data_IF_939217229862
#
_entry.id   IF_939217229862
#
_cell.length_a   1.000
_cell.length_b   1.000
_cell.length_c   1.000
_cell.angle_alpha   90.00
_cell.angle_beta   90.00
_cell.angle_gamma   90.00
#
_symmetry.space_group_name_H-M   'P 1'
#
loop_
_entity.id
_entity.type
_entity.pdbx_description
1 polymer ?
#
# COMPACT_ATOMS: atom_id res chain seq x y z
N UNK A 1 -25.91 -51.87 11.17
CA UNK A 1 -25.98 -50.87 10.31
C UNK A 1 -25.35 -49.53 10.44
N UNK A 2 -26.50 -49.03 11.68
CA UNK A 2 -26.56 -47.89 12.33
C UNK A 2 -24.82 -47.74 13.02
N UNK A 3 -24.24 -48.62 13.78
CA UNK A 3 -22.53 -48.04 13.94
C UNK A 3 -21.76 -48.09 12.60
N UNK A 4 -21.99 -49.39 11.96
CA UNK A 4 -21.03 -48.78 10.59
C UNK A 4 -21.18 -47.08 9.92
N UNK A 5 -22.36 -47.24 9.84
CA UNK A 5 -22.69 -45.44 9.28
C UNK A 5 -22.40 -44.20 9.65
N UNK A 6 -22.19 -44.70 11.26
CA UNK A 6 -21.57 -43.90 12.67
C UNK A 6 -20.44 -43.58 12.54
N UNK A 7 -19.62 -44.48 12.05
CA UNK A 7 -18.01 -44.82 12.03
C UNK A 7 -17.50 -43.94 10.57
N UNK A 8 -18.27 -44.03 9.63
CA UNK A 8 -18.21 -43.45 8.57
C UNK A 8 -18.15 -42.08 8.30
N UNK A 9 -19.30 -41.59 9.26
CA UNK A 9 -19.89 -39.83 9.08
C UNK A 9 -18.71 -39.49 10.13
N UNK A 10 -18.52 -39.71 11.71
CA UNK A 10 -17.65 -39.40 12.56
C UNK A 10 -16.20 -39.34 11.30
N UNK A 11 -15.43 -40.29 10.90
CA UNK A 11 -14.51 -39.76 10.05
C UNK A 11 -14.24 -39.29 9.18
N UNK A 12 -15.37 -39.13 8.23
CA UNK A 12 -15.72 -37.53 6.89
C UNK A 12 -15.73 -36.29 7.82
N UNK A 13 -16.42 -36.79 8.83
CA UNK A 13 -16.34 -35.42 9.95
C UNK A 13 -15.00 -34.69 9.80
N UNK A 14 -14.70 -35.66 10.83
CA UNK A 14 -12.96 -35.08 11.05
C UNK A 14 -12.37 -34.80 10.17
N UNK A 15 -12.06 -35.84 9.09
CA UNK A 15 -11.60 -35.09 7.60
C UNK A 15 -11.74 -33.53 7.28
N UNK A 16 -12.97 -33.27 7.10
CA UNK A 16 -13.37 -32.21 7.21
C UNK A 16 -13.46 -30.99 7.87
N UNK A 17 -13.24 -31.17 8.85
CA UNK A 17 -12.83 -30.53 10.12
C UNK A 17 -11.27 -30.12 10.22
N UNK A 18 -10.65 -30.81 9.33
CA UNK A 18 -9.03 -30.87 9.28
C UNK A 18 -8.87 -30.17 7.89
N UNK A 19 -9.26 -30.31 6.90
CA UNK A 19 -8.59 -30.17 5.51
C UNK A 19 -9.63 -28.78 5.43
N UNK A 20 -10.50 -28.73 5.80
CA UNK A 20 -11.40 -26.72 5.54
C UNK A 20 -10.71 -25.83 5.94
N UNK A 21 -10.14 -25.97 7.44
CA UNK A 21 -9.51 -24.81 7.86
C UNK A 21 -7.85 -25.17 7.25
N UNK A 22 -7.23 -26.38 6.92
CA UNK A 22 -5.81 -25.92 6.08
C UNK A 22 -6.39 -25.25 5.51
N UNK A 23 -7.25 -25.51 4.67
CA UNK A 23 -7.52 -25.14 3.10
C UNK A 23 -7.55 -23.32 3.51
N UNK A 24 -8.58 -22.99 4.36
CA UNK A 24 -8.86 -21.28 4.81
C UNK A 24 -7.56 -20.60 5.03
N UNK A 25 -6.58 -21.27 5.97
CA UNK A 25 -5.43 -20.85 5.87
C UNK A 25 -4.43 -20.72 4.95
N UNK A 26 -4.09 -21.35 4.16
CA UNK A 26 -3.73 -21.56 2.99
C UNK A 26 -4.57 -20.56 1.47
N UNK A 27 -5.86 -20.42 1.52
CA UNK A 27 -6.31 -19.12 0.70
C UNK A 27 -5.71 -18.03 1.20
N UNK A 28 -6.20 -17.67 2.30
CA UNK A 28 -5.81 -16.32 2.90
C UNK A 28 -4.60 -16.21 3.20
N UNK A 29 -3.88 -17.05 3.03
CA UNK A 29 -2.28 -16.71 3.18
C UNK A 29 -1.54 -16.31 2.28
N UNK A 30 -2.21 -16.83 1.03
CA UNK A 30 -1.58 -16.53 -0.32
C UNK A 30 -1.79 -15.11 -0.52
N UNK A 31 -3.05 -14.51 -0.24
CA UNK A 31 -3.12 -13.60 -0.34
C UNK A 31 -3.03 -12.27 0.90
N UNK A 32 -2.25 -12.46 2.02
CA UNK A 32 -1.62 -11.78 2.81
C UNK A 32 -0.30 -12.37 2.72
N UNK A 33 0.64 -12.97 1.72
CA UNK A 33 1.93 -12.26 1.59
C UNK A 33 2.18 -11.44 0.16
N UNK A 34 1.47 -11.70 -0.09
CA UNK A 34 1.32 -10.76 -1.52
C UNK A 34 1.34 -9.05 -0.65
N UNK A 35 0.35 -9.19 -0.50
CA UNK A 35 0.14 -7.76 0.48
C UNK A 35 0.79 -7.23 1.63
N UNK A 36 1.44 -8.14 2.10
CA UNK A 36 2.62 -7.66 2.84
C UNK A 36 3.54 -7.07 2.22
N UNK A 37 4.19 -8.19 0.77
CA UNK A 37 5.44 -7.13 0.14
C UNK A 37 4.60 -5.90 -0.50
N UNK A 38 3.21 -6.10 -1.28
CA UNK A 38 3.13 -4.41 -1.77
C UNK A 38 2.77 -3.65 -0.15
N UNK A 39 2.53 -3.32 0.37
CA UNK A 39 2.46 -2.84 1.95
C UNK A 39 4.11 -2.57 2.53
N UNK A 40 5.39 -2.99 1.67
CA UNK A 40 6.38 -2.78 2.39
C UNK A 40 6.86 -1.39 0.83
N UNK A 41 6.46 -1.68 -0.51
CA UNK A 41 7.11 -1.34 -1.65
C UNK A 41 5.84 0.09 -1.83
N UNK A 42 4.70 -0.14 -0.87
CA UNK A 42 4.16 1.34 -1.42
C UNK A 42 4.58 2.00 -0.03
N UNK A 43 5.19 1.45 1.06
CA UNK A 43 5.82 2.85 2.06
C UNK A 43 6.86 3.82 1.96
N UNK A 44 7.95 2.51 0.57
CA UNK A 44 9.06 3.14 0.35
C UNK A 44 8.60 4.38 -1.00
N UNK A 45 7.50 4.25 -1.94
CA UNK A 45 7.14 4.71 -2.49
C UNK A 45 7.11 5.92 -2.04
N UNK A 46 5.92 5.81 -0.71
CA UNK A 46 5.49 7.20 -0.29
C UNK A 46 6.92 7.61 0.40
N UNK A 47 7.92 7.39 1.04
CA UNK A 47 9.12 8.06 1.49
C UNK A 47 10.04 8.59 0.36
N UNK A 48 9.71 8.22 -0.88
CA UNK A 48 10.41 8.50 -2.49
C UNK A 48 9.84 9.82 -2.29
N UNK A 49 8.10 9.88 -2.57
CA UNK A 49 7.47 10.88 -2.30
C UNK A 49 7.78 12.47 -1.89
N UNK A 50 7.87 12.08 -0.56
CA UNK A 50 8.03 12.81 0.72
C UNK A 50 9.38 13.63 -0.03
N UNK A 51 10.28 12.85 0.64
CA UNK A 51 11.74 13.16 0.26
C UNK A 51 11.72 14.11 -1.42
N UNK A 52 11.10 13.87 -2.24
CA UNK A 52 11.17 14.40 -3.58
C UNK A 52 10.24 15.55 -3.38
N UNK A 53 9.27 15.69 -2.31
CA UNK A 53 8.90 17.34 -2.53
C UNK A 53 9.60 18.07 -1.38
N UNK A 54 10.42 17.39 -0.42
CA UNK A 54 11.34 18.60 0.24
C UNK A 54 12.12 19.21 -0.59
N UNK A 55 12.57 17.60 -1.65
CA UNK A 55 13.96 18.85 -2.38
C UNK A 55 13.10 19.79 -3.49
N UNK A 56 11.79 19.52 -3.86
CA UNK A 56 11.17 20.63 -4.65
C UNK A 56 10.97 21.88 -4.10
N UNK A 57 10.46 22.10 -2.88
CA UNK A 57 10.31 22.70 -1.81
C UNK A 57 11.86 23.72 -2.00
N UNK A 58 12.95 23.18 -1.39
CA UNK A 58 14.03 23.53 -1.00
C UNK A 58 13.95 24.90 -2.68
N UNK A 59 14.21 24.14 -4.11
CA UNK A 59 14.63 24.74 -5.31
C UNK A 59 13.70 25.63 -5.96
N UNK A 60 12.18 25.58 -5.19
CA UNK A 60 11.10 26.94 -5.60
C UNK A 60 12.04 27.74 -4.69
N UNK A 61 11.76 27.51 -3.44
CA UNK A 61 12.84 28.98 -3.21
C UNK A 61 13.84 29.25 -3.18
N UNK A 62 14.88 28.78 -3.44
CA UNK A 62 16.11 29.14 -4.55
C UNK A 62 15.76 29.76 -5.72
N UNK A 63 14.71 29.03 -6.88
CA UNK A 63 13.89 29.96 -8.01
C UNK A 63 13.32 30.88 -7.49
N UNK A 64 13.00 31.48 -6.54
CA UNK A 64 11.89 32.23 -6.00
C UNK A 64 12.53 33.89 -5.40
N UNK A 65 14.16 33.22 -4.66
CA UNK A 65 15.30 33.65 -4.65
C UNK A 65 16.09 34.43 -5.35
N UNK A 66 16.46 33.43 -6.66
CA UNK A 66 16.74 34.05 -8.04
C UNK A 66 15.93 34.99 -8.56
N UNK A 67 14.61 34.94 -8.62
CA UNK A 67 13.68 35.66 -9.29
C UNK A 67 13.35 37.33 -8.46
N UNK A 68 13.67 37.08 -7.12
CA UNK A 68 13.57 38.03 -6.71
C UNK A 68 15.23 39.27 -6.53
N UNK A 69 15.18 38.30 -6.97
CA UNK A 69 17.03 38.92 -7.20
C UNK A 69 17.25 39.96 -8.65
N UNK A 70 16.88 39.36 -9.40
CA UNK A 70 17.13 39.26 -10.86
C UNK A 70 15.98 40.29 -11.95
N UNK A 71 14.80 39.80 -11.14
CA UNK A 71 13.35 40.07 -11.71
C UNK A 71 12.07 40.82 -11.01
N UNK A 72 12.51 42.24 -10.13
CA UNK A 72 12.29 42.45 -9.05
C UNK A 72 10.67 42.72 -8.78
N UNK A 73 9.89 42.59 -9.91
CA UNK A 73 8.64 42.86 -10.04
C UNK A 73 7.80 41.41 -10.75
N UNK A 74 8.57 40.35 -10.67
CA UNK A 74 7.70 39.12 -11.12
C UNK A 74 6.39 38.93 -10.75
N UNK A 75 6.23 38.71 -9.06
CA UNK A 75 5.19 38.61 -8.45
C UNK A 75 3.75 39.52 -8.71
N UNK A 76 4.29 40.94 -9.46
CA UNK A 76 3.04 42.03 -10.19
C UNK A 76 2.36 41.16 -11.31
N UNK A 77 3.51 40.56 -12.43
CA UNK A 77 2.86 40.50 -13.12
C UNK A 77 2.40 39.06 -13.75
N UNK A 78 2.29 38.37 -12.26
CA UNK A 78 1.49 37.00 -11.88
C UNK A 78 0.40 37.01 -11.62
N UNK A 79 -0.06 38.42 -10.85
CA UNK A 79 -1.55 39.08 -10.82
C UNK A 79 -1.69 39.67 -11.08
N UNK A 80 -1.57 39.74 -12.58
CA UNK A 80 -2.34 40.42 -14.03
C UNK A 80 -3.12 40.18 -14.76
N UNK A 81 -3.11 38.24 -14.36
CA UNK A 81 -3.90 38.17 -15.76
C UNK A 81 -5.30 37.05 -15.15
N UNK A 82 -6.14 38.03 -14.53
CA UNK A 82 -7.30 38.33 -14.52
C UNK A 82 -8.08 38.99 -15.30
#
# INVERSE_FOLDING_TARGET
>A
MELILSLFFVGGLCFIVIVLPLWLILHFARNKRAHRILAREDREELKILEERAEELDERVQNLEAILDRDVPRWRSSASHTE
#
